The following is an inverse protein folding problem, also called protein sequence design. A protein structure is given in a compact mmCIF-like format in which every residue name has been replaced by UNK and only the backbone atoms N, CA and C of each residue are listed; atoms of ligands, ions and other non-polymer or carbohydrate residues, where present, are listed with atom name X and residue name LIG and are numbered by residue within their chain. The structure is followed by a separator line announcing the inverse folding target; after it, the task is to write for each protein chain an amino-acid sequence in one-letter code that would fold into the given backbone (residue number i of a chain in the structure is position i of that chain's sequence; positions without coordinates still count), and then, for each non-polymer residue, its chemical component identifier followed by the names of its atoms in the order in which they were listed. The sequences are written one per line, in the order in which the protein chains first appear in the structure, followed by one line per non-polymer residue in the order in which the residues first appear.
data_IF_387419140236
#
_entry.id   IF_387419140236
#
_cell.length_a   1.000
_cell.length_b   1.000
_cell.length_c   1.000
_cell.angle_alpha   90.00
_cell.angle_beta   90.00
_cell.angle_gamma   90.00
#
_symmetry.space_group_name_H-M   'P 1'
#
loop_
_entity.id
_entity.type
_entity.pdbx_description
1 polymer ?
#
# COMPACT_ATOMS: atom_id res chain seq x y z
N UNK A 1 33.17 -9.83 43.99
CA UNK A 1 32.71 -9.76 44.66
C UNK A 1 32.09 -8.06 44.48
N UNK A 2 31.22 -7.58 43.78
CA UNK A 2 30.07 -6.57 44.94
C UNK A 2 28.84 -6.45 43.82
N UNK A 3 27.76 -6.46 43.97
CA UNK A 3 26.82 -6.45 43.41
C UNK A 3 26.07 -5.20 43.39
N UNK A 4 25.53 -3.79 42.88
CA UNK A 4 24.77 -3.15 42.73
C UNK A 4 24.19 -2.85 41.71
N UNK A 5 22.26 -3.37 42.29
CA UNK A 5 21.21 -3.28 41.65
C UNK A 5 20.82 -1.57 41.94
N UNK A 6 20.19 -1.12 41.02
CA UNK A 6 18.79 -0.15 41.16
C UNK A 6 18.00 -0.23 39.73
N UNK A 7 17.30 -1.12 40.51
CA UNK A 7 15.80 -1.26 39.78
C UNK A 7 14.82 0.55 39.63
N UNK A 8 13.37 0.37 39.03
CA UNK A 8 12.22 1.06 39.29
C UNK A 8 12.78 3.01 38.30
N UNK A 9 11.66 3.20 37.89
CA UNK A 9 10.28 2.92 38.21
C UNK A 9 9.72 3.20 36.39
N UNK A 10 8.47 1.93 36.05
CA UNK A 10 7.17 2.44 35.05
C UNK A 10 6.69 3.84 35.98
N UNK A 11 6.11 4.76 34.88
CA UNK A 11 5.36 5.84 34.69
C UNK A 11 3.95 5.46 33.58
N UNK A 12 3.23 4.86 33.93
CA UNK A 12 1.95 4.76 33.37
C UNK A 12 1.17 6.08 33.64
N UNK A 13 1.20 6.92 32.15
CA UNK A 13 0.07 7.29 32.33
C UNK A 13 -1.12 7.37 31.69
N UNK A 14 -2.19 6.99 32.01
CA UNK A 14 -3.80 6.68 31.34
C UNK A 14 -4.62 7.57 31.35
N UNK A 15 -5.76 7.93 30.85
CA UNK A 15 -6.64 8.96 30.46
C UNK A 15 -6.09 10.23 29.49
N UNK A 16 -7.30 10.87 28.81
CA UNK A 16 -8.46 10.96 28.86
C UNK A 16 -9.46 10.53 27.38
N UNK A 17 -10.20 10.15 26.94
CA UNK A 17 -11.25 10.27 25.85
C UNK A 17 -12.12 11.65 26.08
N UNK A 18 -12.31 12.21 25.07
CA UNK A 18 -13.58 12.99 25.23
C UNK A 18 -14.26 13.03 23.96
N UNK A 19 -15.97 12.98 24.28
CA UNK A 19 -16.78 13.10 22.93
C UNK A 19 -16.87 13.95 21.76
N UNK A 20 -17.21 13.64 20.90
CA UNK A 20 -18.24 13.75 19.99
C UNK A 20 -19.45 14.10 20.67
N UNK A 21 -19.50 15.29 19.53
CA UNK A 21 -20.28 15.70 19.40
C UNK A 21 -21.21 16.23 18.12
N UNK A 22 -22.95 15.75 17.98
CA UNK A 22 -23.19 15.62 16.70
C UNK A 22 -24.15 17.11 16.72
N UNK A 23 -23.86 17.28 15.00
CA UNK A 23 -25.01 18.35 14.40
C UNK A 23 -25.09 18.02 12.99
N UNK A 24 -26.13 18.49 12.34
CA UNK A 24 -27.32 18.57 12.98
C UNK A 24 -27.93 18.79 10.97
N UNK A 25 -29.27 17.75 11.39
CA UNK A 25 -30.16 17.17 10.16
C UNK A 25 -30.40 18.20 9.27
N UNK A 26 -30.51 18.32 8.03
CA UNK A 26 -31.44 19.21 7.27
C UNK A 26 -32.15 18.51 6.07
N UNK A 27 -33.30 18.13 6.05
CA UNK A 27 -34.20 17.27 4.79
C UNK A 27 -33.75 18.26 3.89
N UNK A 28 -33.91 17.82 2.40
CA UNK A 28 -34.74 18.13 0.91
C UNK A 28 -35.11 17.32 -0.14
N UNK A 29 -35.97 16.66 0.35
CA UNK A 29 -37.30 16.85 -0.77
C UNK A 29 -37.10 16.78 -1.69
N UNK A 30 -37.90 15.24 -2.39
CA UNK A 30 -38.04 14.98 -3.98
C UNK A 30 -39.33 15.69 -4.03
N UNK A 31 -39.13 15.86 -5.67
CA UNK A 31 -40.63 15.55 -6.61
C UNK A 31 -40.43 14.05 -7.31
N UNK A 32 -41.52 13.48 -7.71
CA UNK A 32 -41.20 12.29 -9.02
C UNK A 32 -41.86 13.12 -10.17
N UNK A 33 -41.21 12.52 -11.55
CA UNK A 33 -41.91 12.79 -12.47
C UNK A 33 -41.73 11.38 -13.36
N UNK A 34 -42.91 11.09 -13.04
CA UNK A 34 -43.33 9.65 -14.51
C UNK A 34 -43.55 10.56 -15.73
N UNK A 35 -43.41 9.83 -16.79
CA UNK A 35 -43.83 9.93 -17.61
C UNK A 35 -43.09 9.08 -19.18
N UNK A 36 -44.11 8.15 -19.75
CA UNK A 36 -44.09 7.52 -20.78
C UNK A 36 -42.86 6.21 -21.07
N UNK A 37 -43.85 4.62 -21.26
CA UNK A 37 -43.63 3.76 -22.03
C UNK A 37 -43.54 4.21 -23.64
N UNK A 38 -42.53 3.91 -24.43
CA UNK A 38 -42.48 3.22 -25.67
C UNK A 38 -42.07 2.02 -25.99
N UNK A 39 -43.09 1.10 -26.24
CA UNK A 39 -42.70 -0.25 -26.28
C UNK A 39 -41.61 -0.54 -27.69
N UNK A 40 -40.89 -0.53 -27.77
CA UNK A 40 -40.29 -1.60 -29.48
C UNK A 40 -40.04 -2.97 -29.17
N UNK A 41 -40.95 -3.39 -29.82
CA UNK A 41 -41.09 -4.77 -29.95
C UNK A 41 -39.88 -5.11 -31.38
N UNK A 42 -38.97 -5.71 -31.45
CA UNK A 42 -38.11 -5.86 -32.65
C UNK A 42 -37.88 -7.53 -31.72
N UNK A 43 -38.84 -7.95 -33.01
CA UNK A 43 -38.59 -9.62 -33.09
C UNK A 43 -37.23 -10.46 -33.33
N UNK A 44 -37.42 -11.67 -31.99
CA UNK A 44 -36.49 -12.76 -32.08
C UNK A 44 -36.58 -13.78 -33.32
N UNK A 45 -35.53 -13.30 -33.86
CA UNK A 45 -35.17 -14.59 -34.82
C UNK A 45 -34.74 -15.46 -34.24
N UNK A 46 -35.37 -16.51 -33.95
CA UNK A 46 -34.92 -18.13 -33.43
C UNK A 46 -34.03 -18.74 -34.36
N UNK A 47 -32.65 -18.67 -33.96
CA UNK A 47 -31.22 -19.36 -34.70
C UNK A 47 -30.68 -20.26 -33.71
N UNK A 48 -30.91 -21.62 -33.78
CA UNK A 48 -29.95 -22.93 -33.35
C UNK A 48 -29.65 -22.72 -32.07
N UNK A 49 -30.19 -23.10 -30.93
CA UNK A 49 -29.35 -23.83 -29.94
C UNK A 49 -27.92 -24.76 -30.48
N UNK A 50 -27.32 -24.72 -30.26
CA UNK A 50 -25.69 -25.54 -30.28
C UNK A 50 -25.56 -25.68 -28.59
N UNK A 51 -25.64 -27.06 -28.14
CA UNK A 51 -25.28 -27.21 -27.18
C UNK A 51 -23.29 -27.50 -26.82
N UNK A 52 -22.90 -27.00 -26.04
CA UNK A 52 -21.75 -26.99 -25.57
C UNK A 52 -20.56 -26.49 -25.96
N UNK A 53 -20.14 -25.09 -25.74
CA UNK A 53 -18.95 -24.89 -25.00
C UNK A 53 -19.09 -23.82 -24.11
N UNK A 54 -19.08 -23.98 -22.94
CA UNK A 54 -18.27 -23.20 -21.94
C UNK A 54 -17.66 -23.10 -22.28
N UNK A 55 -17.86 -21.13 -22.59
CA UNK A 55 -16.60 -20.46 -22.86
C UNK A 55 -16.23 -20.05 -22.00
N UNK A 56 -15.22 -20.58 -21.61
CA UNK A 56 -14.20 -20.45 -20.49
C UNK A 56 -13.76 -19.20 -20.89
N UNK A 57 -13.60 -18.12 -19.57
CA UNK A 57 -13.69 -16.81 -20.63
C UNK A 57 -11.79 -16.85 -20.26
N UNK A 58 -11.50 -16.37 -21.05
CA UNK A 58 -10.19 -16.07 -21.26
C UNK A 58 -9.57 -15.03 -20.69
N UNK A 59 -9.03 -15.15 -19.27
CA UNK A 59 -8.86 -14.31 -18.69
C UNK A 59 -7.35 -14.17 -19.32
N UNK A 60 -7.63 -12.63 -19.21
CA UNK A 60 -6.66 -11.71 -20.05
C UNK A 60 -5.21 -11.90 -19.46
N UNK A 61 -4.16 -12.41 -20.59
CA UNK A 61 -2.80 -12.91 -19.77
C UNK A 61 -2.33 -12.05 -18.70
N UNK A 62 -1.79 -12.03 -17.53
CA UNK A 62 -1.65 -10.86 -16.67
C UNK A 62 0.18 -11.38 -16.63
N UNK A 63 0.76 -9.93 -16.42
CA UNK A 63 2.46 -9.73 -16.23
C UNK A 63 2.62 -10.96 -14.81
N UNK A 64 3.36 -12.39 -14.88
CA UNK A 64 3.82 -12.87 -13.46
C UNK A 64 4.91 -12.54 -12.90
N UNK A 65 5.96 -11.51 -13.34
CA UNK A 65 7.21 -10.82 -13.15
C UNK A 65 6.62 -9.33 -12.22
N UNK A 66 5.40 -9.28 -12.22
CA UNK A 66 4.98 -7.90 -11.97
C UNK A 66 5.79 -7.83 -10.45
N UNK A 67 4.86 -8.81 -9.73
CA UNK A 67 4.99 -8.94 -8.35
C UNK A 67 6.84 -8.70 -7.98
N UNK A 68 7.38 -9.31 -8.45
CA UNK A 68 8.82 -9.49 -8.52
C UNK A 68 9.88 -8.53 -8.64
N UNK A 69 9.66 -7.61 -9.60
CA UNK A 69 9.97 -6.28 -10.07
C UNK A 69 9.24 -4.67 -8.59
N UNK A 70 8.45 -5.16 -8.85
CA UNK A 70 7.21 -4.69 -7.44
C UNK A 70 8.56 -4.73 -5.84
N UNK A 71 8.77 -6.17 -5.80
CA UNK A 71 9.47 -6.54 -4.47
C UNK A 71 10.84 -6.00 -4.66
N UNK A 72 11.54 -6.38 -5.74
CA UNK A 72 12.97 -5.62 -6.13
C UNK A 72 12.71 -4.22 -5.74
N UNK A 73 11.98 -3.28 -6.53
CA UNK A 73 11.79 -1.88 -6.33
C UNK A 73 11.89 -1.13 -4.96
N UNK A 74 10.65 -1.82 -4.37
CA UNK A 74 10.66 -1.76 -2.68
C UNK A 74 11.89 -1.61 -2.08
N UNK A 75 12.77 -3.25 -2.36
CA UNK A 75 13.56 -3.36 -1.42
C UNK A 75 15.17 -2.33 -1.92
N UNK A 76 15.08 -2.39 -2.65
CA UNK A 76 15.70 -0.83 -3.16
C UNK A 76 15.93 0.55 -2.96
N UNK A 77 14.55 0.64 -2.63
CA UNK A 77 13.75 2.11 -2.46
C UNK A 77 13.72 3.13 -3.59
N UNK A 78 13.51 2.41 -4.44
CA UNK A 78 13.03 2.89 -5.68
C UNK A 78 11.18 3.13 -6.18
N UNK A 79 11.08 4.05 -5.06
CA UNK A 79 10.10 4.80 -4.88
C UNK A 79 9.35 5.41 -6.31
N UNK A 80 9.46 6.19 -7.23
CA UNK A 80 9.57 6.86 -8.32
C UNK A 80 8.87 5.30 -9.33
N UNK A 81 9.81 4.55 -9.46
CA UNK A 81 9.71 3.18 -10.63
C UNK A 81 8.57 2.53 -9.97
N UNK A 82 8.09 2.46 -8.93
CA UNK A 82 7.43 1.82 -7.96
C UNK A 82 5.37 2.85 -8.30
N UNK A 83 5.85 4.03 -8.13
CA UNK A 83 4.61 4.47 -8.53
C UNK A 83 4.04 5.25 -9.42
N UNK A 84 5.03 4.34 -10.56
CA UNK A 84 4.89 4.22 -12.00
C UNK A 84 3.55 3.37 -12.26
N UNK A 85 3.23 2.74 -11.58
CA UNK A 85 2.97 1.39 -12.03
C UNK A 85 1.52 1.35 -12.14
N UNK A 86 0.92 1.30 -13.38
CA UNK A 86 -0.71 1.35 -13.42
C UNK A 86 -1.75 0.80 -12.92
N UNK A 87 -3.11 1.30 -11.94
CA UNK A 87 -3.70 0.02 -11.58
C UNK A 87 -4.36 -0.75 -12.69
N UNK A 88 -4.52 -0.49 -14.38
CA UNK A 88 -4.94 -1.81 -15.11
C UNK A 88 -3.99 -3.36 -15.49
N UNK A 89 -2.79 -2.84 -14.77
CA UNK A 89 -1.70 -4.05 -14.87
C UNK A 89 -2.32 -5.26 -13.29
N UNK A 90 -2.90 -4.13 -12.50
CA UNK A 90 -3.22 -5.24 -11.39
C UNK A 90 -4.67 -6.14 -11.71
N UNK A 91 -5.34 -6.09 -12.86
CA UNK A 91 -6.94 -6.47 -12.71
C UNK A 91 -6.84 -7.54 -12.78
N UNK A 92 -5.90 -8.59 -13.48
CA UNK A 92 -6.11 -9.46 -13.89
C UNK A 92 -5.00 -10.64 -12.93
N UNK A 93 -3.99 -10.03 -11.84
CA UNK A 93 -2.87 -10.12 -11.88
C UNK A 93 -3.03 -11.22 -10.06
N UNK A 94 -3.02 -12.05 -9.95
CA UNK A 94 -3.50 -13.58 -8.70
C UNK A 94 -3.03 -12.71 -7.33
N UNK A 95 -1.88 -12.11 -7.27
CA UNK A 95 -1.24 -11.02 -6.24
C UNK A 95 -1.48 -10.04 -6.18
N UNK A 96 -2.63 -9.26 -6.82
CA UNK A 96 -2.86 -7.86 -6.78
C UNK A 96 -2.91 -7.02 -5.72
N UNK A 97 -3.26 -7.89 -4.64
CA UNK A 97 -3.01 -7.03 -2.94
C UNK A 97 -1.91 -6.92 -2.68
N UNK A 98 -0.91 -7.63 -2.71
CA UNK A 98 0.50 -7.16 -2.28
C UNK A 98 1.27 -6.36 -3.28
N UNK A 99 0.73 -6.24 -4.59
CA UNK A 99 1.10 -5.22 -5.78
C UNK A 99 0.56 -4.23 -5.27
N UNK A 100 -0.55 -3.85 -5.17
CA UNK A 100 -1.26 -2.66 -4.45
C UNK A 100 -0.30 -1.60 -3.49
N UNK A 101 -0.18 -3.07 -2.28
CA UNK A 101 0.38 -2.34 -1.15
C UNK A 101 1.65 -1.72 -1.51
N UNK A 102 2.67 -2.02 -2.02
CA UNK A 102 3.95 -2.10 -2.48
C UNK A 102 3.43 -0.91 -3.22
N UNK A 103 2.50 -0.84 -3.98
CA UNK A 103 2.76 0.82 -4.92
C UNK A 103 2.09 1.60 -4.01
N UNK A 104 1.33 1.38 -2.82
CA UNK A 104 0.92 2.50 -1.90
C UNK A 104 1.98 2.78 -0.88
N UNK A 105 3.05 2.11 -0.66
CA UNK A 105 4.11 2.49 -0.20
C UNK A 105 4.68 3.72 -0.95
N UNK A 106 5.01 3.59 -1.89
CA UNK A 106 5.68 4.35 -2.94
C UNK A 106 5.04 5.69 -2.90
N UNK A 107 3.44 5.96 -2.82
CA UNK A 107 3.03 6.90 -2.90
C UNK A 107 3.06 7.72 -1.36
N UNK A 108 3.02 7.01 -0.17
CA UNK A 108 3.33 7.49 1.01
C UNK A 108 4.94 8.45 1.38
N UNK A 109 5.86 7.50 0.34
CA UNK A 109 7.35 7.56 0.57
C UNK A 109 7.75 9.24 -0.23
N UNK A 110 6.69 8.90 -1.30
CA UNK A 110 6.75 10.34 -2.28
C UNK A 110 5.73 11.49 -1.83
N UNK A 111 5.27 11.33 -0.47
CA UNK A 111 3.69 12.11 -0.22
C UNK A 111 2.87 12.14 -1.33
N UNK A 112 2.23 11.41 -1.76
CA UNK A 112 1.20 11.23 -2.92
C UNK A 112 0.37 10.38 -2.04
N UNK A 113 -0.24 11.23 -0.69
CA UNK A 113 -0.71 10.66 0.13
C UNK A 113 -2.55 10.30 -0.33
N UNK A 114 -3.21 11.10 -1.53
CA UNK A 114 -4.26 10.33 -1.74
C UNK A 114 -4.14 8.97 -2.86
N UNK A 115 -2.99 9.21 -3.39
CA UNK A 115 -2.75 7.88 -4.14
C UNK A 115 -2.43 7.06 -3.46
N UNK A 116 -1.89 7.22 -2.43
CA UNK A 116 -1.52 5.86 -1.40
C UNK A 116 -2.50 5.31 -1.07
N UNK A 117 -3.48 6.30 -0.33
CA UNK A 117 -4.73 5.53 0.80
C UNK A 117 -5.85 4.94 -0.71
N UNK A 118 -6.15 5.49 -1.92
CA UNK A 118 -6.14 4.59 -3.03
C UNK A 118 -5.87 3.49 -3.26
N UNK A 119 -4.74 3.01 -3.25
CA UNK A 119 -4.00 2.21 -3.82
C UNK A 119 -3.88 1.09 -2.28
N UNK A 120 -3.95 1.31 -1.11
CA UNK A 120 -4.46 0.94 -0.05
C UNK A 120 -5.45 0.17 0.21
N UNK A 121 -6.52 1.04 -0.42
CA UNK A 121 -8.12 0.49 -0.33
C UNK A 121 -7.89 -0.44 -1.61
N UNK A 122 -7.41 -0.66 -2.42
CA UNK A 122 -7.38 -1.57 -3.49
C UNK A 122 -6.71 -3.01 -3.38
N UNK A 123 -5.94 -2.62 -2.01
CA UNK A 123 -4.74 -3.68 -1.75
C UNK A 123 -5.97 -4.56 -0.60
N UNK A 124 -6.78 -3.88 0.18
CA UNK A 124 -7.80 -4.20 0.94
C UNK A 124 -9.09 -4.91 0.63
N UNK A 125 -9.73 -4.54 -0.57
CA UNK A 125 -11.00 -5.01 -1.57
C UNK A 125 -10.38 -6.10 -2.40
N UNK A 126 -8.87 -6.18 -3.02
CA UNK A 126 -8.18 -7.74 -3.26
C UNK A 126 -8.21 -8.32 -2.55
N UNK A 127 -8.16 -8.48 -0.84
CA UNK A 127 -7.95 -9.68 -0.01
C UNK A 127 -6.66 -9.35 1.24
N UNK A 128 -5.97 -8.16 0.90
CA UNK A 128 -5.11 -8.09 2.03
C UNK A 128 -5.45 -7.81 3.30
N UNK A 129 -5.01 -8.57 3.95
CA UNK A 129 -5.24 -8.32 5.78
C UNK A 129 -4.63 -7.06 6.24
N UNK A 130 -5.09 -6.62 7.63
CA UNK A 130 -4.70 -5.28 7.70
C UNK A 130 -3.23 -5.23 8.62
N UNK A 131 -2.70 -6.71 8.79
CA UNK A 131 -1.45 -6.94 8.91
C UNK A 131 0.07 -6.21 8.25
N UNK A 132 0.00 -7.06 6.71
CA UNK A 132 0.86 -6.28 5.90
C UNK A 132 0.72 -5.25 5.99
N UNK A 133 -0.56 -4.52 5.68
CA UNK A 133 -0.70 -2.44 6.00
C UNK A 133 -0.06 -2.21 6.64
N UNK A 134 0.13 -2.70 8.28
CA UNK A 134 0.35 -1.94 9.36
C UNK A 134 2.01 -1.99 9.28
N UNK A 135 2.75 -3.39 8.93
CA UNK A 135 3.71 -4.05 8.81
C UNK A 135 4.69 -2.77 7.75
N UNK A 136 3.90 -2.52 6.72
CA UNK A 136 4.37 -1.71 5.76
C UNK A 136 4.67 -0.08 6.23
N UNK A 137 3.71 0.02 6.58
CA UNK A 137 3.24 1.87 7.53
C UNK A 137 4.45 1.55 8.43
N UNK A 138 4.63 0.62 9.07
CA UNK A 138 6.05 0.46 10.24
C UNK A 138 7.24 0.69 9.80
N UNK A 139 7.09 -0.22 8.46
CA UNK A 139 8.48 0.29 7.64
C UNK A 139 9.02 1.36 7.14
N UNK A 140 7.66 2.00 6.75
CA UNK A 140 8.09 3.36 6.32
C UNK A 140 8.58 4.36 7.33
N UNK A 141 8.11 4.39 8.54
CA UNK A 141 8.17 5.23 9.04
C UNK A 141 9.89 5.18 9.80
N UNK A 142 10.58 3.98 9.66
CA UNK A 142 11.91 3.37 9.87
C UNK A 142 12.73 4.06 8.88
N UNK A 143 12.15 3.87 7.44
CA UNK A 143 12.56 4.58 6.13
C UNK A 143 12.81 6.58 6.46
N UNK A 144 11.61 6.92 7.16
CA UNK A 144 11.66 8.45 7.65
C UNK A 144 12.58 8.68 9.00
N UNK A 145 12.54 7.83 9.44
CA UNK A 145 13.91 7.85 10.73
C UNK A 145 15.00 7.50 10.25
N UNK A 146 15.65 6.58 9.46
CA UNK A 146 16.83 6.62 8.48
C UNK A 146 17.42 8.07 7.81
N UNK A 147 16.57 8.71 7.18
CA UNK A 147 16.45 9.86 6.46
C UNK A 147 16.99 10.90 7.34
N UNK A 148 16.27 10.80 8.66
CA UNK A 148 16.58 11.80 9.65
C UNK A 148 17.71 11.94 10.13
N UNK A 149 18.40 10.45 10.63
CA UNK A 149 19.62 10.31 11.15
C UNK A 149 20.32 10.76 10.03
N UNK A 150 20.60 10.36 8.97
CA UNK A 150 21.22 10.40 7.43
C UNK A 150 21.37 11.52 7.59
N UNK A 151 20.45 12.27 7.68
CA UNK A 151 20.72 14.56 7.55
C UNK A 151 21.30 15.00 9.01
N UNK A 152 21.22 14.29 10.06
CA UNK A 152 21.81 14.53 11.26
C UNK A 152 23.61 13.94 11.41
N UNK A 153 23.93 13.20 9.97
CA UNK A 153 25.75 12.68 10.07
C UNK A 153 25.83 11.56 11.04
N UNK A 154 24.32 10.95 11.83
CA UNK A 154 24.34 9.49 12.50
C UNK A 154 24.20 8.39 11.02
N UNK A 155 25.24 8.18 10.77
CA UNK A 155 25.04 6.91 9.97
C UNK A 155 25.00 5.65 10.15
N UNK A 156 25.37 5.43 11.57
CA UNK A 156 25.05 4.32 11.65
C UNK A 156 23.63 3.85 12.08
N UNK A 157 23.25 5.00 13.04
CA UNK A 157 21.72 4.92 13.08
C UNK A 157 21.09 4.72 11.93
N UNK A 158 21.04 5.49 11.03
CA UNK A 158 20.57 5.48 10.00
C UNK A 158 20.34 4.02 9.13
N UNK A 159 21.80 3.77 9.08
CA UNK A 159 21.83 2.49 8.85
C UNK A 159 20.73 1.09 9.64
N UNK A 160 21.03 1.20 10.95
CA UNK A 160 20.04 0.32 11.84
C UNK A 160 19.07 0.57 11.59
N UNK A 161 18.14 1.95 11.25
CA UNK A 161 16.96 1.83 11.08
C UNK A 161 16.34 1.48 9.27
N UNK A 162 17.21 1.78 8.76
CA UNK A 162 17.27 1.03 7.13
C UNK A 162 16.83 -0.38 7.57
N UNK A 163 17.71 -1.21 8.14
CA UNK A 163 17.70 -2.83 8.30
C UNK A 163 16.45 -3.37 9.13
N UNK A 164 15.54 -2.15 10.11
CA UNK A 164 14.60 -2.42 10.80
C UNK A 164 13.23 -2.43 9.32
N UNK A 165 13.46 -1.24 8.73
CA UNK A 165 12.51 -1.02 7.28
C UNK A 165 12.37 -1.98 6.30
N UNK A 166 13.70 -2.62 6.12
CA UNK A 166 13.53 -3.59 5.30
C UNK A 166 13.08 -5.22 5.79
N UNK A 167 13.66 -5.63 7.08
CA UNK A 167 12.82 -7.03 8.36
C UNK A 167 11.37 -6.38 8.56
N UNK A 168 10.79 -5.64 8.90
CA UNK A 168 9.57 -5.08 8.95
C UNK A 168 8.55 -5.50 7.80
N UNK A 169 9.08 -4.92 6.65
CA UNK A 169 8.28 -4.71 5.43
C UNK A 169 7.98 -6.30 4.88
N UNK A 170 7.97 -7.20 5.30
CA UNK A 170 7.34 -8.30 4.89
C UNK A 170 7.68 -8.81 3.48
N UNK A 171 8.94 -8.16 2.81
CA UNK A 171 9.46 -8.48 1.66
C UNK A 171 10.75 -9.76 1.97
N UNK A 172 10.77 -10.79 1.20
CA UNK A 172 12.05 -11.54 1.68
C UNK A 172 13.09 -10.99 0.92
N UNK A 173 14.73 -11.12 1.52
CA UNK A 173 15.70 -11.05 1.02
C UNK A 173 16.88 -10.44 1.97
N UNK A 174 18.14 -10.20 1.45
CA UNK A 174 19.19 -9.95 2.68
C UNK A 174 19.34 -8.80 3.34
N UNK A 175 18.70 -8.47 4.58
CA UNK A 175 18.25 -7.54 5.17
C UNK A 175 19.42 -6.57 5.32
N UNK A 176 20.89 -7.03 5.75
CA UNK A 176 21.94 -6.01 5.53
C UNK A 176 22.02 -5.38 4.27
N UNK A 177 22.62 -6.47 3.25
CA UNK A 177 22.57 -6.30 1.71
C UNK A 177 21.45 -4.70 1.13
N UNK A 178 19.85 -5.04 1.75
CA UNK A 178 19.34 -3.89 1.42
C UNK A 178 18.95 -2.73 2.12
N UNK A 179 19.42 -3.09 3.24
CA UNK A 179 19.78 -1.94 3.91
C UNK A 179 21.34 -0.89 3.47
N UNK A 180 21.81 -1.74 3.16
CA UNK A 180 23.47 -0.81 2.63
C UNK A 180 22.68 -0.12 1.50
N UNK A 181 21.85 -1.14 0.60
CA UNK A 181 21.60 -0.15 -1.19
C UNK A 181 20.71 0.78 -0.74
N UNK A 182 19.74 0.97 0.09
CA UNK A 182 19.14 2.00 0.69
C UNK A 182 19.89 3.29 1.21
N UNK A 183 21.15 3.01 2.21
CA UNK A 183 21.86 3.83 2.52
C UNK A 183 22.80 4.26 1.60
N UNK A 184 23.13 3.73 0.45
CA UNK A 184 23.50 4.28 -0.99
C UNK A 184 22.51 5.35 -1.45
N UNK A 185 21.63 4.89 -2.04
CA UNK A 185 20.57 5.11 -2.47
C UNK A 185 19.95 6.91 -1.63
N UNK A 186 20.27 7.22 -0.94
CA UNK A 186 20.06 8.30 0.25
C UNK A 186 20.99 9.22 -0.54
N UNK A 187 22.22 8.56 -0.28
CA UNK A 187 23.12 9.54 -0.77
C UNK A 187 23.18 10.05 -2.32
N UNK A 188 22.33 9.79 -2.99
CA UNK A 188 22.41 10.16 -4.55
C UNK A 188 20.95 11.16 -4.43
N UNK A 189 20.22 11.27 -4.02
CA UNK A 189 18.90 12.08 -3.82
C UNK A 189 19.64 13.58 -3.10
N UNK A 190 20.39 13.22 -2.17
CA UNK A 190 21.16 14.53 -1.94
C UNK A 190 21.80 15.51 -3.14
N UNK A 191 22.44 14.57 -3.97
CA UNK A 191 23.17 15.34 -5.37
C UNK A 191 22.55 16.17 -6.44
N UNK A 192 21.44 15.99 -6.32
CA UNK A 192 20.06 16.40 -7.50
C UNK A 192 19.10 17.63 -6.89
N UNK A 193 19.49 17.88 -5.63
CA UNK A 193 18.42 19.28 -4.94
C UNK A 193 19.47 20.72 -5.23
#
# INVERSE_FOLDING_TARGET
MSKSNKKRQLKKRKHTSAARTPLNNASSTVPPTDVDSVSVETQISASHVQPGHTTAATLAPYDESLLDVCRSRWQCADWQGLAIIETVRLAHHPQRDKIALLIAAAHWQLGNTQEAQRFTQAALDAGASKRPVAQLLISGVHQCLANSRKMLGDEQGAFAHCLEAVNTGGVPGDGELLANVRMQRMQTNKMKG
#
